data_IF_548945261393
#
_entry.id   IF_548945261393
#
_cell.length_a   1.000
_cell.length_b   1.000
_cell.length_c   1.000
_cell.angle_alpha   90.00
_cell.angle_beta   90.00
_cell.angle_gamma   90.00
#
_symmetry.space_group_name_H-M   'P 1'
#
loop_
_entity.id
_entity.type
_entity.pdbx_description
1 polymer ?
#
# COMPACT_ATOMS: atom_id res chain seq x y z
N UNK A 1 2.35 5.33 15.79
CA UNK A 1 2.99 5.96 14.53
C UNK A 1 4.47 5.08 13.69
N UNK A 2 3.74 4.86 12.55
CA UNK A 2 4.58 3.67 11.48
C UNK A 2 5.84 4.12 11.94
N UNK A 3 7.12 2.51 11.69
CA UNK A 3 8.45 2.44 12.13
C UNK A 3 9.01 3.10 10.08
N UNK A 4 10.08 3.21 10.70
CA UNK A 4 10.79 4.21 9.29
C UNK A 4 10.98 3.19 7.78
N UNK A 5 11.01 1.49 8.39
CA UNK A 5 10.82 0.96 7.28
C UNK A 5 9.58 1.02 6.75
N UNK A 6 8.74 0.99 7.28
CA UNK A 6 7.39 0.83 6.76
C UNK A 6 6.64 1.67 5.99
N UNK A 7 7.38 3.11 5.65
CA UNK A 7 7.53 4.06 4.95
C UNK A 7 7.96 4.41 3.84
N UNK A 8 9.41 3.55 3.98
CA UNK A 8 10.24 3.32 2.30
C UNK A 8 9.94 1.92 1.83
N UNK A 9 9.22 1.09 2.44
CA UNK A 9 8.31 -0.06 1.51
C UNK A 9 7.36 0.66 0.53
N UNK A 10 6.25 1.57 1.31
CA UNK A 10 5.54 2.30 0.24
C UNK A 10 6.41 3.27 -0.76
N UNK A 11 7.47 3.80 -0.94
CA UNK A 11 7.80 4.61 -1.96
C UNK A 11 8.35 3.69 -3.17
N UNK A 12 9.37 2.19 -2.57
CA UNK A 12 9.62 1.54 -3.83
C UNK A 12 8.38 0.52 -4.31
N UNK A 13 7.41 0.55 -3.57
CA UNK A 13 6.02 -0.17 -4.43
C UNK A 13 5.79 0.45 -5.04
N UNK A 14 5.84 1.85 -4.63
CA UNK A 14 4.82 3.38 -5.56
C UNK A 14 6.31 3.41 -6.83
N UNK A 15 7.44 3.15 -6.75
CA UNK A 15 8.20 3.60 -8.58
C UNK A 15 8.23 2.12 -8.87
N UNK A 16 8.02 1.31 -8.62
CA UNK A 16 8.20 -0.22 -9.08
C UNK A 16 9.31 -1.20 -8.96
N UNK A 17 10.01 -0.76 -7.88
CA UNK A 17 11.17 -1.74 -7.52
C UNK A 17 11.19 -2.01 -6.02
N UNK A 18 12.15 -3.27 -5.98
CA UNK A 18 12.23 -3.67 -4.66
C UNK A 18 13.41 -2.68 -4.03
N UNK A 19 12.67 -3.18 -2.56
CA UNK A 19 13.11 -2.62 -1.29
C UNK A 19 14.41 -2.10 -0.95
N UNK A 20 14.91 -3.28 -1.44
CA UNK A 20 16.27 -3.46 -0.83
C UNK A 20 17.58 -3.45 -2.16
N UNK A 21 16.79 -3.05 -2.98
CA UNK A 21 17.65 -2.12 -4.22
C UNK A 21 18.86 -1.22 -4.06
N UNK A 22 19.96 -1.42 -4.30
CA UNK A 22 20.67 0.00 -3.80
C UNK A 22 20.29 1.78 -4.09
N UNK A 23 20.14 1.37 -5.51
CA UNK A 23 19.31 2.99 -5.79
C UNK A 23 18.51 3.28 -4.65
N UNK A 24 17.23 2.66 -4.41
CA UNK A 24 16.69 2.89 -3.08
C UNK A 24 16.99 3.82 -2.44
N UNK A 25 18.01 2.74 -1.52
CA UNK A 25 18.77 3.58 -0.23
C UNK A 25 19.60 4.76 -0.53
N UNK A 26 19.93 4.93 -1.87
CA UNK A 26 20.65 6.24 -2.41
C UNK A 26 19.90 7.68 -2.45
N UNK A 27 18.45 7.16 -2.59
CA UNK A 27 17.34 8.13 -2.80
C UNK A 27 17.36 8.67 -2.19
N UNK A 28 16.70 7.78 -0.63
CA UNK A 28 16.31 7.72 0.53
C UNK A 28 16.88 8.79 1.35
N UNK A 29 18.76 8.59 1.11
CA UNK A 29 19.56 9.28 1.79
C UNK A 29 19.56 10.90 1.25
N UNK A 30 19.35 10.88 -0.36
CA UNK A 30 19.06 12.35 -0.30
C UNK A 30 18.45 13.30 -0.11
N UNK A 31 16.77 12.37 -0.46
CA UNK A 31 15.78 12.78 0.20
C UNK A 31 15.75 13.58 1.50
N UNK A 32 16.72 12.85 2.10
CA UNK A 32 16.70 13.32 3.85
C UNK A 32 17.57 14.13 4.12
N UNK A 33 18.58 14.44 3.25
CA UNK A 33 19.85 15.56 3.33
C UNK A 33 19.63 16.88 2.47
N UNK A 34 18.43 16.58 1.36
CA UNK A 34 17.91 17.56 0.47
C UNK A 34 16.72 18.07 0.88
N UNK A 35 16.28 19.10 1.61
CA UNK A 35 15.39 19.98 2.22
C UNK A 35 13.90 20.38 1.11
N UNK A 36 14.66 20.77 -0.60
CA UNK A 36 14.03 21.00 -1.85
C UNK A 36 13.58 19.13 -1.98
N UNK A 37 13.64 18.65 -2.10
CA UNK A 37 13.70 17.25 -2.29
C UNK A 37 12.68 16.61 -1.54
N UNK A 38 13.02 16.86 -0.09
CA UNK A 38 11.93 16.58 1.37
C UNK A 38 10.78 16.71 0.84
N UNK A 39 10.37 18.20 0.99
CA UNK A 39 9.21 19.12 0.56
C UNK A 39 8.55 18.39 -0.76
N UNK A 40 8.82 17.82 -1.94
CA UNK A 40 8.36 17.36 -3.32
C UNK A 40 8.22 16.11 -2.65
N UNK A 41 8.55 15.45 -1.65
CA UNK A 41 8.52 13.87 -1.52
C UNK A 41 7.21 14.00 -0.84
N UNK A 42 7.29 14.70 0.52
CA UNK A 42 5.93 15.24 1.56
C UNK A 42 4.48 15.83 0.57
N UNK A 43 4.91 16.05 -0.75
CA UNK A 43 3.79 16.98 -1.47
C UNK A 43 3.03 15.51 -2.42
N UNK A 44 3.96 14.99 -3.05
CA UNK A 44 3.84 13.88 -3.72
C UNK A 44 2.90 13.14 -3.17
N UNK A 45 3.65 12.20 -1.66
CA UNK A 45 2.99 11.58 -0.88
C UNK A 45 1.62 12.17 0.13
N UNK A 46 1.04 13.20 -0.15
CA UNK A 46 0.05 13.40 0.24
C UNK A 46 -0.83 14.12 -0.67
N UNK A 47 -0.31 13.97 -1.87
CA UNK A 47 -1.13 13.64 -3.19
C UNK A 47 -1.75 12.33 -3.34
N UNK A 48 -1.14 11.36 -3.22
CA UNK A 48 -1.11 9.98 -3.54
C UNK A 48 -2.19 9.76 -2.12
N UNK A 49 -2.30 10.23 -1.38
CA UNK A 49 -3.22 10.14 0.00
C UNK A 49 -4.57 10.75 -0.39
N UNK A 50 -4.76 11.81 -0.99
CA UNK A 50 -5.91 12.55 -1.23
C UNK A 50 -6.27 11.57 -2.35
N UNK A 51 -5.65 11.30 -3.42
CA UNK A 51 -6.21 10.37 -4.40
C UNK A 51 -7.05 9.36 -4.19
N UNK A 52 -6.19 8.37 -3.27
CA UNK A 52 -6.89 7.31 -2.07
C UNK A 52 -7.92 7.02 -1.61
N UNK A 53 -8.14 8.71 -0.90
CA UNK A 53 -9.22 8.83 0.14
C UNK A 53 -10.50 9.58 -0.35
N UNK A 54 -10.06 10.20 -2.43
CA UNK A 54 -11.21 11.06 -2.61
C UNK A 54 -11.29 9.54 -3.91
N UNK A 55 -11.04 8.77 -4.12
CA UNK A 55 -11.49 7.73 -4.85
C UNK A 55 -12.50 7.29 -4.01
N UNK A 56 -13.77 7.20 -4.50
CA UNK A 56 -15.09 6.78 -3.44
C UNK A 56 -14.54 5.62 -3.92
N UNK A 57 -13.89 4.42 -2.94
CA UNK A 57 -13.96 2.69 -3.41
C UNK A 57 -14.76 2.40 -4.04
N UNK A 58 -14.90 2.13 -5.55
CA UNK A 58 -16.04 0.83 -6.18
C UNK A 58 -15.73 -0.30 -5.63
N UNK A 59 -17.05 -0.48 -4.57
CA UNK A 59 -16.64 -1.76 -4.15
C UNK A 59 -16.54 -3.15 -4.87
N UNK A 60 -14.83 -3.82 -4.58
CA UNK A 60 -14.83 -4.67 -5.10
C UNK A 60 -15.96 -5.75 -5.93
N UNK A 61 -16.66 -6.08 -6.85
CA UNK A 61 -16.70 -7.36 -7.20
C UNK A 61 -16.31 -8.30 -6.11
N UNK A 62 -18.01 -9.03 -5.52
CA UNK A 62 -17.44 -10.32 -5.21
C UNK A 62 -16.85 -11.41 -5.68
N UNK A 63 -16.99 -11.61 -6.79
CA UNK A 63 -16.35 -12.94 -7.73
C UNK A 63 -14.96 -12.17 -8.53
N UNK A 64 -14.75 -11.14 -8.26
CA UNK A 64 -13.01 -10.95 -8.19
C UNK A 64 -12.34 -11.37 -7.36
N UNK A 65 -12.72 -10.79 -6.20
CA UNK A 65 -12.80 -10.88 -4.27
C UNK A 65 -11.97 -12.66 -4.57
N UNK A 66 -13.38 -13.26 -4.86
CA UNK A 66 -13.03 -14.96 -4.33
C UNK A 66 -12.07 -15.51 -5.51
N UNK A 67 -11.83 -15.01 -6.93
CA UNK A 67 -10.97 -15.34 -7.84
C UNK A 67 -9.64 -15.23 -7.27
N UNK A 68 -9.22 -13.83 -7.03
CA UNK A 68 -7.78 -13.64 -6.56
C UNK A 68 -7.56 -13.99 -5.23
N UNK A 69 -7.79 -14.44 -4.36
CA UNK A 69 -7.85 -15.54 -3.01
C UNK A 69 -7.52 -16.78 -3.58
N UNK A 70 -8.43 -17.40 -4.72
CA UNK A 70 -8.29 -18.93 -4.97
C UNK A 70 -7.10 -18.89 -5.79
N UNK A 71 -6.46 -17.99 -6.90
CA UNK A 71 -5.15 -17.93 -7.02
C UNK A 71 -3.82 -17.49 -6.31
N UNK A 72 -4.21 -16.78 -5.25
CA UNK A 72 -3.36 -16.52 -4.23
C UNK A 72 -3.04 -17.74 -3.28
N UNK A 73 -4.14 -18.22 -2.91
CA UNK A 73 -4.27 -20.02 -2.09
C UNK A 73 -4.29 -19.14 -0.57
N UNK A 74 -5.13 -18.09 -0.85
CA UNK A 74 -6.07 -17.90 0.46
C UNK A 74 -7.34 -17.75 1.00
N UNK A 75 -7.92 -18.99 0.05
CA UNK A 75 -9.50 -18.95 -0.35
C UNK A 75 -10.04 -19.59 1.46
N UNK A 76 -8.84 -20.03 1.98
CA UNK A 76 -9.63 -20.37 3.77
C UNK A 76 -9.56 -19.22 4.47
N UNK A 77 -9.13 -18.23 4.16
CA UNK A 77 -9.35 -16.67 5.24
C UNK A 77 -10.74 -16.25 4.48
N UNK A 78 -10.87 -16.33 3.47
CA UNK A 78 -12.82 -16.00 3.07
C UNK A 78 -13.98 -16.77 3.88
N UNK A 79 -13.08 -18.01 4.03
CA UNK A 79 -14.55 -18.54 4.28
C UNK A 79 -14.17 -18.46 6.08
N UNK A 80 -13.93 -17.86 6.34
CA UNK A 80 -13.35 -17.70 8.28
C UNK A 80 -13.92 -15.93 8.05
N UNK A 81 -13.86 -15.21 6.94
CA UNK A 81 -14.84 -14.14 7.16
C UNK A 81 -16.06 -14.25 7.11
N UNK A 82 -16.73 -14.96 6.24
CA UNK A 82 -18.24 -15.36 6.08
C UNK A 82 -18.69 -15.79 7.47
N UNK A 83 -18.03 -16.60 7.86
CA UNK A 83 -18.62 -17.11 9.35
C UNK A 83 -18.77 -15.71 10.34
N UNK A 84 -17.61 -15.13 10.38
CA UNK A 84 -17.69 -14.01 11.03
C UNK A 84 -18.83 -13.25 11.19
N UNK A 85 -18.94 -12.45 9.87
CA UNK A 85 -20.05 -11.64 8.83
C UNK A 85 -21.52 -12.37 9.34
N UNK A 86 -21.73 -13.88 9.28
CA UNK A 86 -22.82 -14.11 10.11
C UNK A 86 -23.17 -14.40 11.36
N UNK A 87 -22.10 -14.43 12.25
CA UNK A 87 -22.44 -14.37 13.30
C UNK A 87 -22.89 -13.10 14.58
N UNK A 88 -22.63 -11.95 13.81
CA UNK A 88 -23.00 -10.55 14.11
C UNK A 88 -24.54 -10.16 13.14
N UNK A 89 -25.28 -11.08 12.70
CA UNK A 89 -26.87 -10.40 12.34
C UNK A 89 -27.84 -11.44 13.01
#
# INVERSE_FOLDING_TARGET
>A
MLHPKERIKQICDLMGEDLDHPSCQEILEHINNCPTCKVYYDTVKKTIFLCRDLDCPEEMPEDVNERLMKVLKLDDLLTEQIKKNRSTK
#
